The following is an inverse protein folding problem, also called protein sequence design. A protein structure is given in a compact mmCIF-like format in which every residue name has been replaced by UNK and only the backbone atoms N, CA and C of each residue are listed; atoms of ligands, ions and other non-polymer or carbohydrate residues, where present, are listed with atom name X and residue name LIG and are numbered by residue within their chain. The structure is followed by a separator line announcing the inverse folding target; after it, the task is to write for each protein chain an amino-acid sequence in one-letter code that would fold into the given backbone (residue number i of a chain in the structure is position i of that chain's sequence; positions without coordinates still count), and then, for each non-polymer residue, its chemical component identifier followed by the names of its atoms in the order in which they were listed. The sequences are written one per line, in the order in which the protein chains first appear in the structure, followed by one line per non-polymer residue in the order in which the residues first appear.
data_IF_744560005264
#
_entry.id   IF_744560005264
#
_cell.length_a   1.000
_cell.length_b   1.000
_cell.length_c   1.000
_cell.angle_alpha   90.00
_cell.angle_beta   90.00
_cell.angle_gamma   90.00
#
_symmetry.space_group_name_H-M   'P 1'
#
loop_
_entity.id
_entity.type
_entity.pdbx_description
1 polymer ?
#
# COMPACT_ATOMS: atom_id res chain seq x y z
N UNK A 1 7.59 12.36 -10.81
CA UNK A 1 6.37 11.41 -9.87
C UNK A 1 6.90 10.42 -8.80
N UNK A 2 6.19 10.62 -7.72
CA UNK A 2 6.87 9.15 -6.99
C UNK A 2 5.51 8.18 -6.88
N UNK A 3 5.69 7.28 -6.95
CA UNK A 3 4.95 6.22 -6.85
C UNK A 3 5.49 5.13 -5.23
N UNK A 4 4.62 4.34 -4.44
CA UNK A 4 4.87 3.34 -3.82
C UNK A 4 3.53 2.67 -4.16
N UNK A 5 4.48 1.02 -4.59
CA UNK A 5 3.96 0.15 -4.78
C UNK A 5 4.08 -1.41 -3.96
N UNK A 6 2.91 -2.23 -3.70
CA UNK A 6 2.98 -3.13 -3.26
C UNK A 6 2.80 -4.96 -3.54
N UNK A 7 2.98 -5.43 -3.34
CA UNK A 7 2.37 -6.70 -3.76
C UNK A 7 0.94 -7.16 -3.17
N UNK A 8 -0.01 -7.98 -3.36
CA UNK A 8 -1.28 -8.39 -2.75
C UNK A 8 -0.40 -9.99 -2.55
N UNK A 9 -0.37 -10.26 -1.19
CA UNK A 9 0.44 -11.47 -0.84
C UNK A 9 -0.68 -12.73 -0.69
N UNK A 10 -1.77 -12.42 0.31
CA UNK A 10 -3.00 -12.77 -0.03
C UNK A 10 -4.41 -12.35 -0.15
N UNK A 11 -5.37 -12.95 -0.16
CA UNK A 11 -6.83 -12.62 -0.69
C UNK A 11 -7.94 -13.53 0.21
N UNK A 12 -8.42 -12.89 1.48
CA UNK A 12 -9.23 -14.27 2.36
C UNK A 12 -10.57 -13.26 2.17
N UNK A 13 -11.44 -14.45 2.55
CA UNK A 13 -13.01 -14.71 3.06
C UNK A 13 -13.07 -13.82 4.03
N UNK A 14 -13.67 -13.16 4.71
CA UNK A 14 -13.25 -12.78 5.88
C UNK A 14 -15.54 -12.68 6.77
N UNK A 15 -16.01 -13.48 7.44
CA UNK A 15 -17.10 -13.63 7.79
C UNK A 15 -17.51 -11.99 8.17
N UNK A 16 -18.97 -12.10 8.44
CA UNK A 16 -19.47 -10.91 9.15
C UNK A 16 -19.39 -11.00 10.82
N UNK A 17 -18.66 -9.86 11.26
CA UNK A 17 -18.54 -9.90 12.57
C UNK A 17 -17.25 -10.58 13.24
N UNK A 18 -16.23 -10.86 12.01
CA UNK A 18 -14.62 -11.14 12.43
C UNK A 18 -13.95 -9.98 12.21
N UNK A 19 -13.18 -9.66 12.81
CA UNK A 19 -12.01 -8.72 13.22
C UNK A 19 -10.41 -9.20 12.43
N UNK A 20 -10.13 -7.79 11.97
CA UNK A 20 -8.56 -8.59 11.31
C UNK A 20 -7.69 -7.28 12.25
N UNK A 21 -6.52 -8.45 12.11
CA UNK A 21 -5.33 -7.08 12.17
C UNK A 21 -5.09 -6.83 14.06
N UNK A 22 -4.11 -6.29 14.41
CA UNK A 22 -3.75 -6.24 16.16
C UNK A 22 -4.28 -5.67 16.81
N UNK A 23 -4.89 -5.89 17.74
CA UNK A 23 -6.17 -5.50 18.91
C UNK A 23 -7.66 -4.71 18.15
N UNK A 24 -7.37 -5.61 16.97
CA UNK A 24 -9.27 -6.00 16.54
C UNK A 24 -9.72 -4.74 16.50
N UNK A 25 -9.26 -3.46 15.50
CA UNK A 25 -9.83 -2.34 15.71
C UNK A 25 -10.86 -2.02 14.78
N UNK A 26 -11.02 -3.22 13.80
CA UNK A 26 -11.90 -3.25 12.15
C UNK A 26 -12.75 -4.68 13.07
N UNK A 27 -13.81 -5.19 12.61
CA UNK A 27 -14.25 -6.03 11.88
C UNK A 27 -15.33 -5.96 11.30
N UNK A 28 -16.04 -6.92 10.44
CA UNK A 28 -16.58 -7.12 9.46
C UNK A 28 -18.32 -6.91 9.45
N UNK A 29 -18.64 -5.61 8.58
CA UNK A 29 -20.16 -5.57 9.08
C UNK A 29 -20.76 -6.49 8.04
N UNK A 30 -20.25 -6.89 7.16
CA UNK A 30 -20.72 -8.14 6.25
C UNK A 30 -19.66 -9.06 5.61
N UNK A 31 -20.09 -10.29 4.99
CA UNK A 31 -19.31 -11.15 4.26
C UNK A 31 -18.64 -9.85 3.33
N UNK A 32 -17.01 -9.98 3.28
CA UNK A 32 -15.99 -9.33 2.99
C UNK A 32 -14.84 -9.77 2.59
N UNK A 33 -13.92 -9.35 1.71
CA UNK A 33 -12.75 -9.67 0.78
C UNK A 33 -11.34 -9.09 1.57
N UNK A 34 -10.49 -9.57 1.94
CA UNK A 34 -9.71 -9.21 2.36
C UNK A 34 -8.34 -9.11 2.01
N UNK A 35 -7.75 -8.02 1.15
CA UNK A 35 -6.39 -8.47 0.97
C UNK A 35 -5.24 -7.77 1.74
N UNK A 36 -4.18 -8.61 2.16
CA UNK A 36 -2.88 -8.80 2.69
C UNK A 36 -1.96 -7.95 1.74
N UNK A 37 -1.44 -7.07 1.69
CA UNK A 37 -0.80 -6.14 1.00
C UNK A 37 1.04 -6.23 1.39
N UNK A 38 1.65 -6.01 1.16
CA UNK A 38 3.20 -6.66 1.76
C UNK A 38 3.75 -4.91 1.71
N UNK A 39 3.22 -4.15 2.79
CA UNK A 39 3.92 -3.10 2.98
C UNK A 39 3.22 -2.51 4.57
N UNK A 40 4.49 -2.27 4.90
CA UNK A 40 3.73 -1.76 6.52
C UNK A 40 4.80 -0.68 7.02
N UNK A 41 4.62 -0.30 8.34
CA UNK A 41 5.52 0.78 9.21
C UNK A 41 6.61 0.91 8.93
N UNK A 42 7.44 -0.04 8.68
CA UNK A 42 9.22 -0.65 8.17
C UNK A 42 9.52 0.26 6.89
N UNK A 43 8.14 0.14 6.22
CA UNK A 43 8.19 0.62 4.65
C UNK A 43 8.50 1.99 4.57
N UNK A 44 7.60 2.43 5.63
CA UNK A 44 7.35 4.33 5.81
C UNK A 44 5.65 4.10 5.62
N UNK A 45 5.33 3.32 5.68
CA UNK A 45 3.38 3.66 5.71
C UNK A 45 2.58 3.41 6.72
N UNK A 46 2.54 4.13 7.64
CA UNK A 46 2.61 4.73 8.66
C UNK A 46 1.63 4.13 9.59
N UNK A 47 1.80 3.84 10.60
CA UNK A 47 0.84 2.59 11.35
C UNK A 47 -0.71 3.47 11.52
N UNK A 48 -0.74 4.92 11.91
CA UNK A 48 -1.43 6.05 12.03
C UNK A 48 -3.04 5.91 10.65
N UNK A 49 -2.33 5.11 9.28
CA UNK A 49 -3.30 5.30 8.20
C UNK A 49 -4.37 3.95 8.57
N UNK A 50 -4.04 3.13 9.29
CA UNK A 50 -4.86 2.02 9.52
C UNK A 50 -6.48 2.62 9.77
N UNK A 51 -7.41 1.83 9.44
CA UNK A 51 -8.52 2.38 9.26
C UNK A 51 -9.28 3.95 9.03
N UNK A 52 -7.94 4.26 8.08
CA UNK A 52 -8.57 5.77 7.99
C UNK A 52 -7.87 6.22 6.36
N UNK A 53 -6.83 5.21 5.92
CA UNK A 53 -6.38 5.47 4.49
C UNK A 53 -7.37 4.75 3.82
N UNK A 54 -7.00 4.90 2.20
CA UNK A 54 -7.38 4.18 1.15
C UNK A 54 -6.19 3.84 0.22
N UNK A 55 -5.82 2.51 -0.40
CA UNK A 55 -4.77 2.02 -0.96
C UNK A 55 -5.69 2.10 -2.45
N UNK A 56 -5.10 2.09 -3.74
CA UNK A 56 -5.46 1.68 -5.02
C UNK A 56 -5.38 0.10 -5.20
N UNK A 57 -6.39 -1.08 -5.71
CA UNK A 57 -6.37 -1.93 -6.18
C UNK A 57 -6.97 -1.86 -7.78
N UNK A 58 -6.26 -2.27 -8.60
CA UNK A 58 -6.89 -2.61 -9.82
C UNK A 58 -7.65 -0.75 -10.35
N UNK A 59 -6.99 -0.07 -10.21
CA UNK A 59 -7.33 1.28 -10.34
C UNK A 59 -8.69 1.28 -9.43
N UNK A 60 -8.96 0.98 -8.09
CA UNK A 60 -9.96 0.85 -7.83
C UNK A 60 -9.54 1.44 -6.25
N UNK A 61 -10.42 2.53 -5.09
CA UNK A 61 -9.69 2.64 -4.19
C UNK A 61 -10.53 1.45 -3.16
N UNK A 62 -9.54 0.96 -2.53
CA UNK A 62 -9.55 0.06 -1.06
C UNK A 62 -9.42 0.22 0.38
N UNK A 63 -10.25 0.24 1.53
CA UNK A 63 -9.78 0.93 2.44
C UNK A 63 -9.22 0.17 3.67
N UNK A 64 -7.77 0.75 3.90
CA UNK A 64 -7.06 0.12 4.73
C UNK A 64 -7.91 -0.42 6.15
N UNK A 65 -7.95 -1.94 6.79
CA UNK A 65 -8.69 -2.06 7.45
C UNK A 65 -7.78 -2.46 8.96
N UNK A 66 -8.44 -2.30 10.00
CA UNK A 66 -7.20 -2.81 10.92
C UNK A 66 -5.93 -1.94 10.81
N UNK A 67 -5.42 -2.04 12.40
CA UNK A 67 -3.82 -1.42 12.19
C UNK A 67 -3.18 -1.76 11.24
N UNK A 68 -2.25 -1.07 10.35
CA UNK A 68 -1.20 -0.94 10.01
C UNK A 68 -0.03 -2.01 10.82
N UNK A 69 0.50 -3.29 10.38
CA UNK A 69 1.54 -4.18 11.13
C UNK A 69 2.76 -3.77 10.41
N UNK A 70 4.25 -3.74 10.96
CA UNK A 70 5.71 -4.01 10.54
C UNK A 70 5.37 -3.84 9.03
N UNK A 71 5.51 -5.28 8.51
CA UNK A 71 5.84 -5.61 6.94
C UNK A 71 4.59 -5.26 6.20
N UNK A 72 3.47 -5.26 6.52
CA UNK A 72 1.97 -5.39 5.68
C UNK A 72 0.90 -4.45 6.06
N UNK A 73 -0.12 -4.00 5.90
CA UNK A 73 -1.09 -4.14 5.84
C UNK A 73 -2.37 -4.65 5.59
N UNK A 74 -3.75 -4.51 5.79
CA UNK A 74 -5.37 -5.38 5.41
C UNK A 74 -5.84 -4.14 4.63
N UNK A 75 -6.38 -4.25 3.75
CA UNK A 75 -7.04 -3.99 2.83
C UNK A 75 -8.55 -4.40 2.88
N UNK A 76 -9.75 -3.90 2.66
CA UNK A 76 -11.18 -4.48 1.76
C UNK A 76 -10.97 -4.03 0.33
N UNK A 77 -10.99 -5.66 0.25
CA UNK A 77 -11.16 -5.70 -1.78
C UNK A 77 -12.24 -5.94 -2.11
N UNK A 78 -13.83 -5.94 -0.80
CA UNK A 78 -14.98 -6.65 -1.55
C UNK A 78 -15.38 -6.07 -2.54
N UNK A 79 -15.35 -4.40 -2.70
CA UNK A 79 -15.80 -3.72 -4.16
C UNK A 79 -14.40 -3.49 -5.54
N UNK A 80 -13.62 -4.82 -4.80
CA UNK A 80 -12.55 -5.11 -6.18
C UNK A 80 -12.53 -6.73 -6.48
N UNK A 81 -13.57 -7.05 -6.95
CA UNK A 81 -13.71 -8.81 -6.94
C UNK A 81 -12.70 -9.63 -7.97
N UNK A 82 -12.36 -8.74 -8.97
CA UNK A 82 -11.37 -9.29 -9.59
C UNK A 82 -9.97 -9.20 -8.55
N UNK A 83 -9.93 -8.85 -7.58
CA UNK A 83 -8.77 -8.55 -6.95
C UNK A 83 -8.25 -10.11 -6.59
N UNK A 84 -6.53 -10.15 -6.71
CA UNK A 84 -6.14 -11.54 -6.42
C UNK A 84 -4.45 -11.16 -6.20
N UNK A 85 -3.94 -12.78 -5.27
CA UNK A 85 -2.79 -13.11 -5.43
C UNK A 85 -1.68 -12.22 -6.37
N UNK A 86 -0.83 -11.54 -6.18
CA UNK A 86 0.12 -10.87 -7.02
C UNK A 86 -0.16 -9.56 -7.54
N UNK A 87 -1.95 -9.17 -7.78
CA UNK A 87 -2.14 -7.68 -7.84
C UNK A 87 -0.88 -6.72 -7.35
N UNK A 88 -0.93 -5.57 -8.01
CA UNK A 88 -0.17 -4.35 -7.29
C UNK A 88 -1.49 -3.81 -6.73
N UNK A 89 -0.89 -3.30 -5.87
CA UNK A 89 -1.04 -2.33 -4.74
C UNK A 89 -0.57 -1.03 -4.64
N UNK A 90 -1.49 0.07 -5.23
CA UNK A 90 -0.41 1.35 -5.37
C UNK A 90 -0.90 2.40 -3.75
N UNK A 91 -0.12 2.29 -2.90
CA UNK A 91 -0.17 3.27 -1.82
C UNK A 91 0.09 4.61 -1.98
N UNK A 92 0.70 5.46 -2.61
CA UNK A 92 1.20 6.62 -3.22
C UNK A 92 1.15 6.70 -5.16
N UNK A 93 0.35 6.92 -5.47
CA UNK A 93 0.50 7.44 -7.03
C UNK A 93 -0.89 7.00 -7.51
N UNK A 94 -0.78 7.15 -8.69
CA UNK A 94 -1.77 6.76 -9.97
C UNK A 94 -2.19 5.25 -10.12
N UNK A 95 -2.75 4.91 -10.01
CA UNK A 95 -3.36 3.81 -11.21
C UNK A 95 -4.77 3.93 -11.86
N UNK A 96 -4.81 4.15 -12.95
CA UNK A 96 -5.96 3.92 -13.55
C UNK A 96 -6.26 5.74 -13.83
N UNK A 97 -7.39 5.81 -13.56
CA UNK A 97 -8.04 7.34 -13.23
C UNK A 97 -7.74 7.94 -11.68
N UNK A 98 -7.43 6.45 -11.05
CA UNK A 98 -7.32 6.87 -9.57
C UNK A 98 -5.82 7.43 -9.30
N UNK A 99 -5.96 8.76 -7.80
CA UNK A 99 -4.54 8.81 -7.38
C UNK A 99 -4.82 8.91 -6.08
N UNK A 100 -3.56 8.15 -5.26
CA UNK A 100 -3.31 8.75 -3.99
C UNK A 100 -2.68 9.95 -3.62
N UNK A 101 -1.99 10.34 -3.14
CA UNK A 101 -1.25 11.39 -2.86
C UNK A 101 -0.65 11.64 -1.68
N UNK A 102 0.26 12.16 -1.03
CA UNK A 102 1.67 12.26 -0.03
C UNK A 102 0.74 13.52 0.57
N UNK A 103 0.15 14.29 0.40
CA UNK A 103 -0.76 15.27 0.96
C UNK A 103 -2.29 14.63 1.54
N UNK A 104 -2.52 13.69 0.64
CA UNK A 104 -3.89 12.62 1.29
C UNK A 104 -3.26 11.88 2.97
N UNK A 105 -2.48 11.23 2.41
CA UNK A 105 -1.89 10.34 3.53
C UNK A 105 -1.70 11.76 4.87
N UNK A 106 -0.88 12.85 4.40
CA UNK A 106 -0.27 13.84 5.19
C UNK A 106 -1.60 14.24 6.20
N UNK A 107 -2.47 14.82 5.64
CA UNK A 107 -3.80 15.02 6.33
C UNK A 107 -4.94 13.85 7.11
N UNK A 108 -4.41 12.53 6.96
CA UNK A 108 -4.98 11.31 7.41
C UNK A 108 -4.23 11.48 8.49
N UNK A 109 -2.74 11.21 8.37
CA UNK A 109 -1.42 10.93 9.34
C UNK A 109 -1.35 12.44 10.55
N UNK A 110 -1.94 13.42 10.22
CA UNK A 110 -1.92 14.72 11.22
C UNK A 110 -0.46 15.47 10.70
N UNK A 111 -0.30 15.58 9.53
CA UNK A 111 1.64 15.73 9.49
C UNK A 111 1.37 16.03 8.18
N UNK A 112 2.50 16.64 7.44
CA UNK A 112 2.75 17.05 6.35
C UNK A 112 3.59 16.11 5.02
N UNK A 113 3.37 16.65 4.08
CA UNK A 113 3.77 15.54 2.61
C UNK A 113 5.39 15.18 2.74
N UNK A 114 5.94 16.10 2.81
CA UNK A 114 7.48 16.15 3.61
C UNK A 114 7.97 15.03 4.09
N UNK A 115 6.76 15.16 5.28
CA UNK A 115 7.42 13.56 6.35
C UNK A 115 6.64 12.26 5.78
N UNK A 116 5.76 12.72 4.84
CA UNK A 116 5.41 11.36 4.25
C UNK A 116 6.83 10.69 3.70
N UNK A 117 6.64 11.38 2.65
CA UNK A 117 7.55 11.19 0.94
C UNK A 117 9.65 10.71 1.91
N UNK A 118 9.78 11.85 3.36
CA UNK A 118 11.26 11.30 3.80
C UNK A 118 10.80 9.96 4.89
N UNK A 119 10.02 10.02 5.12
CA UNK A 119 9.63 8.63 5.84
C UNK A 119 9.95 7.23 4.91
N UNK A 120 9.61 7.62 3.84
CA UNK A 120 10.08 6.45 3.29
C UNK A 120 11.47 5.72 3.51
N UNK A 121 11.49 4.10 3.78
CA UNK A 121 12.50 3.33 4.22
C UNK A 121 13.48 3.44 3.36
N UNK A 122 14.61 3.28 3.75
CA UNK A 122 16.16 2.67 2.72
C UNK A 122 15.84 1.63 2.13
N UNK A 123 14.88 0.57 3.42
CA UNK A 123 14.81 -0.93 2.64
C UNK A 123 13.59 -1.02 1.81
N UNK A 124 13.09 -0.57 0.81
CA UNK A 124 11.83 -0.17 0.14
C UNK A 124 12.87 -0.15 -1.32
N UNK A 125 12.82 -1.17 -2.41
CA UNK A 125 13.45 -0.75 -3.46
C UNK A 125 13.55 0.40 -4.22
N UNK A 126 14.18 1.33 -4.85
CA UNK A 126 13.65 2.40 -5.25
C UNK A 126 14.69 2.25 -6.56
N UNK A 127 13.62 2.43 -7.96
CA UNK A 127 13.58 2.18 -9.25
C UNK A 127 13.24 3.80 -9.80
N UNK A 128 14.20 4.00 -10.90
CA UNK A 128 14.31 5.15 -11.02
C UNK A 128 13.80 4.88 -12.53
N UNK A 129 12.81 5.99 -13.06
CA UNK A 129 12.43 5.94 -14.17
C UNK A 129 12.70 6.93 -15.12
N UNK A 130 12.83 6.95 -16.54
CA UNK A 130 13.37 8.05 -17.38
C UNK A 130 12.36 7.75 -18.65
N UNK A 131 11.60 8.44 -19.41
CA UNK A 131 10.77 8.13 -20.27
C UNK A 131 10.00 6.70 -20.29
N UNK A 132 9.51 6.08 -18.98
CA UNK A 132 8.77 5.02 -18.89
C UNK A 132 9.71 3.82 -18.80
N UNK A 133 10.83 3.50 -18.89
CA UNK A 133 11.68 2.38 -18.51
C UNK A 133 12.92 3.27 -17.17
N UNK A 134 12.56 1.52 -16.57
CA UNK A 134 13.92 1.99 -15.25
C UNK A 134 15.34 1.66 -16.38
N UNK A 135 15.77 2.94 -15.18
CA UNK A 135 17.15 3.20 -16.06
C UNK A 135 18.10 2.93 -14.56
N UNK A 136 17.78 2.70 -13.30
CA UNK A 136 18.34 2.68 -12.03
C UNK A 136 17.57 1.74 -11.14
N UNK A 137 18.22 1.28 -10.55
CA UNK A 137 17.31 0.37 -8.98
C UNK A 137 18.51 0.61 -8.18
N UNK A 138 17.88 0.51 -7.00
CA UNK A 138 18.52 1.06 -5.70
C UNK A 138 17.98 -0.04 -4.52
N UNK A 139 18.59 -0.97 -4.01
CA UNK A 139 18.39 -1.37 -2.81
C UNK A 139 19.00 -1.08 -1.64
N UNK A 140 18.87 -1.44 -0.30
CA UNK A 140 19.63 -1.22 0.86
C UNK A 140 21.50 -1.22 0.41
N UNK A 141 21.41 -2.70 0.04
CA UNK A 141 23.05 -2.82 -0.16
C UNK A 141 23.82 -2.33 -1.50
N UNK A 142 22.92 -1.80 -2.58
CA UNK A 142 23.46 -1.99 -3.69
C UNK A 142 22.69 -0.85 -4.33
N UNK A 143 23.61 -0.16 -5.48
CA UNK A 143 22.85 0.81 -6.58
C UNK A 143 23.10 0.19 -7.58
N UNK A 144 22.18 -0.53 -8.60
CA UNK A 144 22.92 -1.60 -9.98
C UNK A 144 22.15 -0.43 -11.30
N UNK A 145 22.65 -0.21 -12.20
CA UNK A 145 22.21 -0.11 -13.74
C UNK A 145 21.04 -1.04 -13.53
N UNK A 146 19.69 -0.26 -14.43
CA UNK A 146 18.79 -1.25 -14.30
C UNK A 146 19.50 -2.52 -15.52
N UNK A 147 18.67 -3.44 -15.75
CA UNK A 147 19.21 -5.05 -16.10
C UNK A 147 18.69 -4.58 -17.65
N UNK A 148 19.55 -4.82 -18.67
CA UNK A 148 19.12 -4.57 -19.71
C UNK A 148 17.82 -5.88 -20.88
N UNK A 149 17.50 -4.92 -21.62
CA UNK A 149 16.37 -5.56 -21.99
C UNK A 149 16.64 -6.71 -22.79
#
# INVERSE_FOLDING_TARGET
MLALRARVARVLPVERGATVGYGRTWAATRPSRVALVMCGYADGYRRGLGNRAHLLVRGRRAPVVGRVAMDMCMVDVTAVPEAEVGDVATLIGRDGAEEVTADELAALGDTISWEILAGLSARVPRLYLRGGRVTEVSTLSDRVPAPAA
#
